data_IF_984609627904
#
_entry.id   IF_984609627904
#
_cell.length_a   1.000
_cell.length_b   1.000
_cell.length_c   1.000
_cell.angle_alpha   90.00
_cell.angle_beta   90.00
_cell.angle_gamma   90.00
#
_symmetry.space_group_name_H-M   'P 1'
#
loop_
_entity.id
_entity.type
_entity.pdbx_description
1 polymer ?
#
# COMPACT_ATOMS: atom_id res chain seq x y z
N UNK A 1 19.72 -1.19 17.91
CA UNK A 1 20.78 -1.09 17.89
C UNK A 1 21.70 -1.32 18.92
N UNK A 2 22.65 -1.18 18.32
CA UNK A 2 24.25 -2.22 19.12
C UNK A 2 24.55 -0.53 19.48
N UNK A 3 25.95 -0.68 20.25
CA UNK A 3 26.28 0.47 20.61
C UNK A 3 27.45 1.28 19.58
N UNK A 4 28.29 0.36 18.93
CA UNK A 4 28.45 1.03 17.59
C UNK A 4 27.83 1.85 16.94
N UNK A 5 26.64 0.70 16.48
CA UNK A 5 25.39 2.09 15.99
C UNK A 5 25.18 3.13 15.85
N UNK A 6 25.02 3.38 17.58
CA UNK A 6 24.73 4.45 18.10
C UNK A 6 25.70 5.33 17.90
N UNK A 7 26.91 5.23 18.49
CA UNK A 7 28.07 6.30 17.79
C UNK A 7 28.26 5.93 16.20
N UNK A 8 28.11 5.44 15.82
CA UNK A 8 28.35 5.87 13.75
C UNK A 8 26.95 7.04 13.55
N UNK A 9 25.61 6.16 14.28
CA UNK A 9 24.76 7.52 13.63
C UNK A 9 24.87 9.12 14.72
N UNK A 10 25.52 8.78 15.91
CA UNK A 10 25.45 10.58 16.31
C UNK A 10 26.69 11.12 15.84
N UNK A 11 27.36 10.87 15.20
CA UNK A 11 28.73 11.43 14.04
C UNK A 11 28.23 11.70 12.84
N UNK A 12 26.97 11.21 12.05
CA UNK A 12 26.63 11.34 11.20
C UNK A 12 25.91 12.37 11.15
N UNK A 13 24.92 12.42 12.59
CA UNK A 13 23.56 12.99 12.69
C UNK A 13 23.67 14.43 12.23
N UNK A 14 24.99 15.01 12.88
CA UNK A 14 24.71 16.33 12.56
C UNK A 14 24.67 16.54 10.81
N UNK A 15 25.30 15.99 9.91
CA UNK A 15 25.53 16.42 8.36
C UNK A 15 24.16 15.73 8.13
N UNK A 16 23.37 15.22 8.49
CA UNK A 16 21.82 14.51 7.15
C UNK A 16 20.96 15.98 7.57
N UNK A 17 20.06 15.93 6.33
CA UNK A 17 18.85 16.52 5.95
C UNK A 17 18.01 16.54 6.70
N UNK A 18 16.96 17.78 6.93
CA UNK A 18 16.61 18.31 8.44
C UNK A 18 15.61 17.27 8.32
N UNK A 19 14.47 16.39 7.55
CA UNK A 19 14.01 15.36 7.88
C UNK A 19 14.51 14.49 8.55
N UNK A 20 15.25 13.58 7.90
CA UNK A 20 16.00 12.77 8.20
C UNK A 20 16.27 12.44 9.35
N UNK A 21 17.63 13.80 9.72
CA UNK A 21 18.01 14.36 10.92
C UNK A 21 17.11 13.93 12.29
N UNK A 22 16.11 14.49 11.80
CA UNK A 22 14.88 14.29 12.89
C UNK A 22 14.76 13.03 13.41
N UNK A 23 14.27 12.11 12.56
CA UNK A 23 13.65 11.03 12.23
C UNK A 23 14.60 10.04 13.05
N UNK A 24 15.96 10.41 12.82
CA UNK A 24 17.33 9.62 13.22
C UNK A 24 17.81 9.68 14.66
N UNK A 25 17.08 11.24 14.99
CA UNK A 25 17.33 11.70 16.46
C UNK A 25 16.49 10.78 16.99
N UNK A 26 15.23 10.73 16.70
CA UNK A 26 13.81 10.48 17.34
C UNK A 26 14.60 8.41 17.72
N UNK A 27 15.18 8.02 16.37
CA UNK A 27 15.89 6.50 16.93
C UNK A 27 16.91 6.47 17.94
N UNK A 28 17.52 7.66 17.66
CA UNK A 28 18.81 7.21 19.07
C UNK A 28 17.81 7.62 20.25
N UNK A 29 17.48 8.44 20.69
CA UNK A 29 16.63 8.93 21.74
C UNK A 29 15.88 7.42 22.50
N UNK A 30 15.16 7.06 21.51
CA UNK A 30 15.04 5.58 21.75
C UNK A 30 15.54 4.39 22.28
N UNK A 31 16.68 4.56 22.29
CA UNK A 31 17.48 3.51 22.73
C UNK A 31 18.01 3.49 23.98
N UNK A 32 17.20 2.33 24.75
CA UNK A 32 16.81 2.50 26.06
C UNK A 32 17.36 0.67 26.10
N UNK A 33 17.79 0.58 27.34
CA UNK A 33 18.13 -0.80 27.67
C UNK A 33 16.15 -1.63 28.13
N UNK A 34 16.57 -2.50 27.78
CA UNK A 34 15.25 -3.81 27.90
C UNK A 34 14.50 -3.26 29.20
N UNK A 35 13.27 -2.29 28.94
CA UNK A 35 12.75 -2.15 30.42
C UNK A 35 11.14 -3.28 29.76
N UNK A 36 10.09 -3.59 30.84
CA UNK A 36 8.97 -4.04 31.20
C UNK A 36 8.99 -5.61 30.06
N UNK A 37 7.74 -5.87 29.77
CA UNK A 37 7.40 -7.08 29.15
C UNK A 37 7.29 -7.21 27.85
N UNK A 38 6.95 -6.42 26.97
CA UNK A 38 6.66 -5.73 25.60
C UNK A 38 8.48 -4.71 25.07
N UNK A 39 8.56 -5.14 23.93
CA UNK A 39 9.71 -4.45 23.70
C UNK A 39 9.76 -4.55 22.09
N UNK A 40 10.13 -3.65 21.52
CA UNK A 40 10.10 -3.17 20.03
C UNK A 40 11.53 -3.13 19.57
N UNK A 41 12.30 -3.81 19.02
CA UNK A 41 13.35 -4.18 18.48
C UNK A 41 13.62 -4.02 17.08
N UNK A 42 14.57 -2.56 16.67
CA UNK A 42 14.85 -3.01 14.66
C UNK A 42 16.15 -3.63 14.71
N UNK A 43 16.49 -4.06 13.99
CA UNK A 43 17.59 -4.76 13.61
C UNK A 43 17.83 -4.68 12.24
N UNK A 44 18.87 -3.89 12.27
CA UNK A 44 19.73 -3.68 10.98
C UNK A 44 20.49 -4.91 10.28
N UNK A 45 20.62 -4.73 9.00
CA UNK A 45 21.67 -5.54 8.55
C UNK A 45 21.40 -7.21 8.26
N UNK A 46 20.03 -7.29 8.92
CA UNK A 46 19.72 -8.84 8.33
C UNK A 46 19.00 -8.82 7.58
N UNK A 47 19.54 -10.00 6.60
CA UNK A 47 18.80 -10.54 5.04
C UNK A 47 17.98 -11.80 5.59
N UNK A 48 16.45 -12.12 5.55
CA UNK A 48 15.68 -12.94 5.83
C UNK A 48 16.13 -14.08 4.83
N UNK A 49 16.90 -15.30 5.20
CA UNK A 49 17.21 -16.59 4.36
C UNK A 49 16.54 -17.44 4.89
N UNK A 50 15.45 -18.12 5.68
CA UNK A 50 14.95 -18.86 5.14
C UNK A 50 13.70 -18.60 6.83
N UNK A 51 12.54 -19.06 6.89
CA UNK A 51 11.22 -19.26 7.70
C UNK A 51 11.55 -20.77 8.34
N UNK A 52 11.72 -20.95 8.95
CA UNK A 52 11.64 -22.56 10.26
C UNK A 52 10.62 -22.64 10.68
N UNK A 53 10.09 -23.82 10.22
CA UNK A 53 8.78 -24.34 10.88
C UNK A 53 9.04 -25.29 12.31
N UNK A 54 8.26 -25.27 13.27
CA UNK A 54 7.85 -26.18 14.04
C UNK A 54 7.71 -27.42 13.85
N UNK A 55 7.33 -28.87 14.80
CA UNK A 55 7.25 -29.98 14.39
C UNK A 55 5.62 -30.11 13.89
N UNK A 56 4.89 -28.93 13.43
CA UNK A 56 3.40 -29.04 13.66
C UNK A 56 3.43 -28.11 11.82
N UNK A 57 4.38 -27.53 11.64
CA UNK A 57 4.55 -26.96 10.12
C UNK A 57 4.15 -25.24 10.67
N UNK A 58 3.77 -24.53 11.83
CA UNK A 58 4.18 -23.88 12.00
C UNK A 58 5.30 -22.73 11.87
N UNK A 59 5.75 -21.75 11.82
CA UNK A 59 6.47 -20.54 12.03
C UNK A 59 7.26 -20.77 13.47
N UNK A 60 8.12 -21.54 13.46
CA UNK A 60 9.07 -21.39 15.15
C UNK A 60 10.13 -20.36 14.99
N UNK A 61 10.79 -20.26 13.75
CA UNK A 61 12.13 -19.15 13.69
C UNK A 61 12.24 -18.43 12.33
N UNK A 62 12.94 -17.38 12.48
CA UNK A 62 13.33 -16.72 11.08
C UNK A 62 15.15 -17.42 10.94
N UNK A 63 15.85 -17.18 10.21
CA UNK A 63 17.08 -17.70 9.64
C UNK A 63 17.79 -16.03 8.77
N UNK A 64 18.19 -15.39 9.48
CA UNK A 64 19.08 -14.44 8.41
C UNK A 64 20.34 -14.27 8.39
N UNK A 65 20.49 -13.55 7.44
CA UNK A 65 22.17 -13.65 7.67
C UNK A 65 22.23 -11.98 7.68
N UNK A 66 22.99 -11.93 8.80
CA UNK A 66 23.95 -10.58 9.18
C UNK A 66 24.95 -10.36 8.52
N UNK A 67 24.72 -9.16 7.51
CA UNK A 67 25.74 -8.69 6.27
C UNK A 67 26.95 -8.28 7.35
N UNK A 68 26.72 -8.06 8.63
CA UNK A 68 28.21 -7.03 9.37
C UNK A 68 29.26 -7.81 9.44
N UNK A 69 28.82 -9.43 10.16
CA UNK A 69 29.52 -10.40 10.42
C UNK A 69 29.52 -11.44 9.88
N UNK A 70 28.41 -11.83 8.52
CA UNK A 70 28.88 -12.70 7.19
C UNK A 70 28.30 -14.08 8.28
N UNK A 71 27.83 -13.91 9.29
CA UNK A 71 27.19 -14.96 10.05
C UNK A 71 25.88 -15.38 9.87
N UNK A 72 25.26 -16.44 9.98
CA UNK A 72 23.74 -16.78 9.62
C UNK A 72 23.18 -16.61 11.91
N UNK A 73 22.11 -15.98 11.48
CA UNK A 73 21.71 -16.01 13.23
C UNK A 73 20.27 -16.51 13.02
N UNK A 74 19.35 -17.05 13.85
CA UNK A 74 18.15 -17.85 14.14
C UNK A 74 17.50 -16.86 15.31
N UNK A 75 16.47 -16.42 14.63
CA UNK A 75 15.57 -15.75 15.90
C UNK A 75 14.64 -16.04 15.68
N UNK A 76 14.05 -16.76 17.28
CA UNK A 76 13.07 -17.44 17.39
C UNK A 76 11.86 -15.95 17.09
N UNK A 77 10.60 -16.51 17.02
CA UNK A 77 9.35 -15.99 16.80
C UNK A 77 8.01 -16.75 16.40
N UNK A 78 6.52 -16.74 16.73
CA UNK A 78 5.93 -17.45 16.58
C UNK A 78 4.65 -16.68 15.53
N UNK A 79 4.82 -15.42 14.60
CA UNK A 79 4.54 -14.82 14.13
C UNK A 79 5.88 -13.83 12.98
N UNK A 80 5.76 -13.86 11.42
CA UNK A 80 6.36 -13.11 11.07
C UNK A 80 4.95 -12.56 9.92
N UNK A 81 5.85 -11.16 9.97
CA UNK A 81 4.71 -10.03 8.83
C UNK A 81 5.40 -9.33 8.31
N UNK A 82 5.23 -9.95 6.53
CA UNK A 82 6.06 -9.30 5.73
C UNK A 82 5.13 -7.89 5.37
N UNK A 83 6.29 -6.93 5.97
CA UNK A 83 5.73 -5.33 5.68
C UNK A 83 7.29 -4.50 4.69
N UNK A 84 7.17 -5.21 3.29
CA UNK A 84 8.30 -5.17 2.23
C UNK A 84 7.80 -4.11 1.04
N UNK A 85 6.32 -3.70 1.47
CA UNK A 85 5.79 -3.27 0.18
C UNK A 85 5.21 -3.71 -0.51
N UNK A 86 3.85 -3.39 -1.58
CA UNK A 86 3.19 -3.76 -2.56
C UNK A 86 3.38 -4.30 -3.84
N UNK A 87 2.62 -4.83 -4.33
CA UNK A 87 2.67 -5.57 -5.80
C UNK A 87 1.27 -4.81 -6.48
N UNK A 88 1.93 -4.09 -7.24
CA UNK A 88 0.30 -3.40 -8.66
C UNK A 88 -0.03 -4.55 -9.50
N UNK A 89 -1.34 -4.84 -9.38
CA UNK A 89 -1.47 -6.13 -10.30
C UNK A 89 -2.22 -5.24 -11.75
N UNK A 90 -1.98 -5.29 -12.71
CA UNK A 90 -2.49 -4.93 -14.04
C UNK A 90 -3.44 -5.87 -14.19
N UNK A 91 -4.75 -5.03 -15.01
CA UNK A 91 -5.96 -5.84 -15.20
C UNK A 91 -5.92 -5.77 -16.77
N UNK A 92 -6.56 -7.19 -16.64
CA UNK A 92 -6.48 -7.75 -18.07
C UNK A 92 -6.80 -7.06 -19.14
N UNK A 93 -6.36 -6.93 -20.23
CA UNK A 93 -6.64 -5.70 -21.53
C UNK A 93 -5.93 -4.75 -21.02
N UNK A 94 -5.01 -4.90 -20.05
CA UNK A 94 -4.07 -3.33 -19.98
C UNK A 94 -2.43 -3.79 -20.37
N UNK A 95 -1.89 -2.88 -20.71
CA UNK A 95 -0.45 -3.40 -21.01
C UNK A 95 0.62 -3.12 -20.39
N UNK A 96 1.50 -4.32 -20.41
CA UNK A 96 2.45 -4.26 -19.63
C UNK A 96 3.61 -4.12 -20.07
N UNK A 97 5.00 -3.49 -18.81
CA UNK A 97 5.88 -3.28 -19.26
C UNK A 97 7.09 -4.16 -18.84
N UNK A 98 8.13 -4.28 -19.10
CA UNK A 98 8.97 -5.39 -18.83
C UNK A 98 8.89 -5.24 -17.11
N UNK A 99 8.66 -4.93 -16.70
CA UNK A 99 8.86 -4.72 -15.06
C UNK A 99 7.76 -5.69 -14.39
N UNK A 100 6.60 -5.64 -14.86
CA UNK A 100 5.20 -6.29 -15.36
C UNK A 100 4.26 -5.67 -14.64
N UNK A 101 4.86 -3.69 -14.35
CA UNK A 101 3.80 -2.83 -14.46
C UNK A 101 2.99 -2.44 -15.58
N UNK A 102 2.11 -1.43 -15.08
CA UNK A 102 1.04 -0.83 -16.16
C UNK A 102 2.11 -0.34 -17.28
N UNK A 103 1.86 -0.31 -18.45
CA UNK A 103 3.00 0.27 -19.35
C UNK A 103 2.73 1.74 -19.44
N UNK A 104 2.95 2.88 -19.29
CA UNK A 104 2.92 4.04 -19.34
C UNK A 104 3.13 4.70 -20.27
N UNK A 105 2.79 5.77 -21.21
CA UNK A 105 3.22 6.62 -22.62
C UNK A 105 3.83 7.45 -21.60
N UNK A 106 3.35 8.12 -20.64
CA UNK A 106 3.73 9.29 -20.32
C UNK A 106 3.04 9.23 -18.53
N UNK A 107 3.40 10.21 -17.82
CA UNK A 107 3.56 10.80 -16.35
C UNK A 107 1.63 9.94 -16.01
N UNK A 108 0.71 10.11 -16.78
CA UNK A 108 -0.61 10.29 -16.84
C UNK A 108 -1.17 9.20 -17.86
N UNK A 109 -1.07 8.88 -18.92
CA UNK A 109 -1.70 8.10 -20.23
C UNK A 109 -1.14 6.47 -19.78
N UNK A 110 -1.84 5.83 -20.12
CA UNK A 110 -1.17 4.36 -20.47
C UNK A 110 -0.75 4.30 -21.93
N UNK A 111 0.03 3.49 -22.18
CA UNK A 111 0.48 3.07 -23.74
C UNK A 111 -0.61 2.04 -24.25
N UNK A 112 -1.46 2.44 -24.60
CA UNK A 112 -2.71 1.53 -25.46
C UNK A 112 -2.22 1.28 -26.62
N UNK A 113 -3.28 0.18 -27.28
CA UNK A 113 -2.28 -0.06 -28.53
C UNK A 113 -3.75 0.84 -29.01
N UNK A 114 -3.42 1.11 -30.77
CA UNK A 114 -5.04 2.13 -30.58
C UNK A 114 -5.47 3.11 -30.76
N UNK A 115 -6.39 4.18 -30.42
CA UNK A 115 -6.97 4.78 -30.09
C UNK A 115 -7.25 4.99 -28.97
N UNK A 116 -7.67 3.88 -28.06
CA UNK A 116 -7.75 4.26 -26.28
C UNK A 116 -7.27 5.33 -25.75
N UNK A 117 -8.19 5.89 -25.15
CA UNK A 117 -8.03 6.84 -23.75
C UNK A 117 -7.64 6.30 -23.02
N UNK A 118 -6.45 5.33 -21.62
CA UNK A 118 -6.56 5.09 -20.56
C UNK A 118 -5.77 6.02 -19.98
N UNK A 119 -6.11 6.34 -18.68
CA UNK A 119 -5.21 7.04 -17.99
C UNK A 119 -4.83 6.44 -16.65
N UNK A 120 -4.40 6.54 -15.85
CA UNK A 120 -3.56 5.69 -14.64
C UNK A 120 -3.30 6.93 -13.41
N UNK A 121 -3.60 6.85 -12.48
CA UNK A 121 -2.74 7.54 -11.28
C UNK A 121 -2.95 7.22 -10.15
N UNK A 122 -1.95 7.20 -9.24
CA UNK A 122 -1.41 6.92 -8.06
C UNK A 122 -0.42 5.17 -8.00
N UNK A 123 -0.60 4.73 -7.22
CA UNK A 123 -0.29 3.25 -7.06
C UNK A 123 -0.52 2.39 -7.80
N UNK A 124 -1.72 2.55 -9.06
CA UNK A 124 -1.43 1.35 -9.85
C UNK A 124 -0.54 1.92 -11.67
N UNK A 125 -0.32 2.76 -10.98
CA UNK A 125 0.75 4.37 -12.85
C UNK A 125 1.97 4.27 -11.99
N UNK A 126 2.46 4.50 -10.88
CA UNK A 126 3.71 4.42 -10.44
C UNK A 126 4.15 4.09 -8.98
N UNK A 127 3.69 2.74 -8.91
CA UNK A 127 3.84 1.81 -7.53
C UNK A 127 3.97 2.42 -6.57
N UNK A 128 3.73 1.53 -5.22
CA UNK A 128 3.43 1.89 -4.29
C UNK A 128 4.00 2.42 -3.08
N UNK A 129 4.58 3.81 -3.61
CA UNK A 129 5.01 5.06 -3.16
C UNK A 129 4.57 5.76 -3.24
N UNK A 130 4.93 6.83 -1.79
CA UNK A 130 4.30 8.44 -1.16
C UNK A 130 3.21 8.32 -0.66
N UNK A 131 2.54 9.46 0.16
CA UNK A 131 1.67 9.27 0.84
C UNK A 131 0.32 10.34 0.28
N UNK A 132 -0.67 9.55 0.85
CA UNK A 132 -2.16 10.34 0.22
C UNK A 132 -2.50 11.64 -0.24
N UNK A 133 -1.18 12.07 0.15
CA UNK A 133 -1.21 13.59 -0.71
C UNK A 133 0.10 13.87 -1.93
N UNK A 134 0.59 13.13 -2.13
CA UNK A 134 1.33 12.64 -3.30
C UNK A 134 0.16 12.21 -4.09
N UNK A 135 -0.37 11.18 -4.32
CA UNK A 135 -1.64 10.49 -4.71
C UNK A 135 -2.42 11.86 -4.94
N UNK A 136 -2.64 12.88 -4.31
CA UNK A 136 -3.55 13.91 -4.47
C UNK A 136 -3.35 14.55 -5.52
N UNK A 137 -2.22 14.96 -5.43
CA UNK A 137 -1.27 15.81 -7.04
C UNK A 137 -1.22 15.45 -8.01
N UNK A 138 -0.65 13.95 -8.01
CA UNK A 138 -0.45 12.98 -9.30
C UNK A 138 -1.96 13.37 -9.69
N UNK A 139 -3.17 12.79 -9.06
CA UNK A 139 -4.23 12.30 -9.34
C UNK A 139 -5.00 13.43 -10.10
N UNK A 140 -4.55 15.28 -9.36
CA UNK A 140 -4.97 16.64 -10.09
C UNK A 140 -4.21 16.47 -11.65
N UNK A 141 -3.01 15.80 -11.67
CA UNK A 141 -2.61 16.35 -12.85
C UNK A 141 -2.76 15.86 -14.01
N UNK A 142 -3.55 14.52 -13.48
CA UNK A 142 -3.82 13.40 -14.44
C UNK A 142 -5.09 13.86 -15.23
N UNK A 143 -5.89 14.12 -14.21
CA UNK A 143 -7.39 15.11 -14.40
C UNK A 143 -6.96 16.38 -15.60
N UNK A 144 -6.31 17.36 -15.23
CA UNK A 144 -5.76 18.24 -16.58
C UNK A 144 -5.51 17.78 -17.34
N UNK A 145 -4.81 16.60 -17.50
CA UNK A 145 -4.71 16.21 -18.71
C UNK A 145 -5.39 15.35 -19.41
N UNK A 146 -6.41 15.25 -19.06
CA UNK A 146 -7.67 14.12 -19.23
C UNK A 146 -8.54 15.83 -20.03
N UNK A 147 -8.66 16.62 -19.20
CA UNK A 147 -9.54 17.40 -19.71
C UNK A 147 -8.70 17.97 -21.02
N UNK A 148 -7.54 18.54 -20.88
CA UNK A 148 -6.89 19.03 -22.21
C UNK A 148 -6.82 18.21 -23.27
N UNK A 149 -6.86 16.61 -22.81
CA UNK A 149 -6.92 15.91 -24.13
C UNK A 149 -8.87 15.60 -25.03
N UNK A 150 -9.63 16.00 -23.92
CA UNK A 150 -10.84 15.66 -24.05
C UNK A 150 -11.61 16.49 -24.94
N UNK A 151 -10.28 17.96 -24.48
CA UNK A 151 -11.41 19.54 -25.14
C UNK A 151 -10.42 19.42 -26.77
N UNK A 152 -9.39 18.68 -26.95
CA UNK A 152 -8.96 18.39 -28.52
C UNK A 152 -9.01 17.38 -29.48
N UNK A 153 -10.61 16.62 -28.92
CA UNK A 153 -11.28 16.16 -29.41
C UNK A 153 -12.55 16.49 -29.84
N UNK A 154 -12.96 16.32 -30.96
CA UNK A 154 -14.43 16.35 -32.36
C UNK A 154 -14.83 14.94 -31.64
N UNK A 155 -14.85 13.84 -31.61
CA UNK A 155 -14.70 12.48 -31.99
C UNK A 155 -15.59 11.81 -30.47
N UNK A 156 -15.67 12.08 -29.28
CA UNK A 156 -15.96 12.04 -28.21
C UNK A 156 -17.43 12.07 -27.91
N UNK A 157 -18.23 11.42 -28.77
CA UNK A 157 -19.36 11.31 -28.25
C UNK A 157 -20.47 10.92 -27.11
N UNK A 158 -21.46 11.43 -26.54
CA UNK A 158 -22.00 11.00 -25.53
C UNK A 158 -21.98 9.49 -25.45
N UNK A 159 -21.39 8.67 -24.90
CA UNK A 159 -21.35 7.15 -24.42
C UNK A 159 -22.69 7.13 -23.33
N UNK A 160 -23.64 5.85 -23.66
CA UNK A 160 -24.23 5.25 -22.56
C UNK A 160 -23.18 5.19 -21.50
N UNK A 161 -23.90 5.28 -20.19
CA UNK A 161 -22.98 5.02 -19.11
C UNK A 161 -22.96 3.78 -18.78
N UNK A 162 -21.74 3.05 -18.00
CA UNK A 162 -22.02 2.25 -17.48
C UNK A 162 -22.97 1.44 -16.69
N UNK A 163 -23.64 1.73 -16.57
CA UNK A 163 -25.29 1.10 -15.51
C UNK A 163 -25.73 0.07 -16.13
N UNK A 164 -26.36 0.42 -17.61
CA UNK A 164 -27.02 0.00 -18.34
C UNK A 164 -26.27 -1.70 -18.88
N UNK A 165 -24.96 -1.05 -19.30
CA UNK A 165 -23.86 -2.57 -19.05
C UNK A 165 -23.80 -3.31 -18.10
N UNK A 166 -23.87 -2.77 -16.80
CA UNK A 166 -23.98 -3.66 -15.45
C UNK A 166 -25.32 -4.44 -15.26
N UNK A 167 -26.44 -4.00 -15.57
CA UNK A 167 -28.08 -4.18 -15.45
C UNK A 167 -27.97 -5.48 -16.33
N UNK A 168 -27.94 -5.08 -17.62
CA UNK A 168 -27.72 -6.57 -18.82
C UNK A 168 -27.36 -7.52 -18.63
N UNK A 169 -25.92 -7.25 -17.61
CA UNK A 169 -24.86 -7.98 -17.59
C UNK A 169 -25.53 -9.34 -16.39
N UNK A 170 -26.31 -8.73 -15.56
CA UNK A 170 -26.82 -8.72 -14.14
C UNK A 170 -25.88 -9.13 -13.11
N UNK A 171 -24.88 -7.84 -13.31
CA UNK A 171 -23.70 -7.62 -12.29
C UNK A 171 -24.07 -6.79 -10.93
N UNK A 172 -23.93 -7.33 -9.65
CA UNK A 172 -24.46 -6.55 -8.55
C UNK A 172 -23.69 -5.45 -8.52
N UNK A 173 -23.29 -4.19 -8.01
CA UNK A 173 -22.65 -3.17 -7.33
C UNK A 173 -23.23 -2.24 -6.70
N UNK A 174 -22.38 -1.29 -5.86
CA UNK A 174 -23.29 -0.84 -5.15
C UNK A 174 -23.22 0.88 -5.03
N UNK A 175 -24.23 1.28 -5.10
CA UNK A 175 -24.26 2.95 -5.55
C UNK A 175 -23.72 3.49 -3.96
N UNK A 176 -23.40 4.96 -4.00
CA UNK A 176 -22.84 5.56 -3.03
C UNK A 176 -23.94 6.34 -1.97
N UNK A 177 -25.17 5.56 -2.10
CA UNK A 177 -26.15 5.83 -1.19
C UNK A 177 -26.40 4.78 -0.62
N UNK A 178 -26.43 3.73 -1.29
CA UNK A 178 -26.19 2.42 -0.77
C UNK A 178 -25.28 2.19 0.34
N UNK A 179 -23.84 2.80 -0.32
CA UNK A 179 -22.44 2.70 0.50
C UNK A 179 -22.69 3.17 1.82
N UNK A 180 -23.94 4.28 1.96
CA UNK A 180 -24.06 5.21 2.94
C UNK A 180 -24.97 4.35 4.30
N UNK A 181 -25.95 3.90 3.52
CA UNK A 181 -26.11 3.12 4.73
C UNK A 181 -25.75 2.22 5.23
N UNK A 182 -24.70 1.49 4.69
CA UNK A 182 -23.54 0.23 5.39
C UNK A 182 -22.91 1.20 6.42
N UNK A 183 -22.36 2.70 5.95
CA UNK A 183 -21.68 3.45 6.79
C UNK A 183 -22.18 3.50 7.98
N UNK A 184 -23.53 3.73 8.05
CA UNK A 184 -24.26 4.25 9.38
C UNK A 184 -24.68 3.20 9.99
N UNK A 185 -24.84 2.21 9.18
CA UNK A 185 -25.00 0.70 10.11
C UNK A 185 -23.69 0.46 10.96
N UNK A 186 -22.76 0.53 10.22
CA UNK A 186 -21.21 0.48 10.73
C UNK A 186 -21.08 1.11 12.06
N UNK A 187 -21.10 2.64 11.91
CA UNK A 187 -21.29 3.65 12.97
C UNK A 187 -22.02 2.97 13.77
N UNK A 188 -23.80 3.06 14.04
CA UNK A 188 -24.39 2.62 15.03
C UNK A 188 -24.32 1.22 16.03
N UNK A 189 -23.77 0.06 14.72
CA UNK A 189 -22.98 -0.81 15.52
C UNK A 189 -21.77 -0.86 16.42
N UNK A 190 -21.01 0.38 16.23
CA UNK A 190 -19.88 0.90 16.80
C UNK A 190 -19.91 1.40 18.17
N UNK A 191 -21.04 2.38 18.11
CA UNK A 191 -21.37 3.52 19.35
C UNK A 191 -21.82 2.38 20.95
N UNK A 192 -22.26 1.19 19.89
CA UNK A 192 -22.65 0.44 21.31
C UNK A 192 -22.05 -0.24 21.87
N UNK A 193 -20.85 -0.55 21.15
CA UNK A 193 -19.42 -1.27 21.45
C UNK A 193 -18.18 0.07 22.14
N UNK A 194 -19.26 1.30 22.17
CA UNK A 194 -17.75 2.17 22.29
C UNK A 194 -16.94 2.37 21.57
N UNK A 195 -16.80 1.98 19.85
CA UNK A 195 -16.32 2.03 18.99
C UNK A 195 -16.45 3.23 18.04
N UNK A 196 -15.89 3.83 17.59
CA UNK A 196 -16.25 4.64 15.84
C UNK A 196 -17.20 4.06 15.22
N UNK A 197 -16.54 2.72 14.71
CA UNK A 197 -17.13 2.02 14.04
C UNK A 197 -17.26 0.36 14.62
N UNK A 198 -18.36 -0.56 13.78
CA UNK A 198 -17.58 -1.90 13.73
C UNK A 198 -18.04 -2.54 12.21
N UNK A 199 -16.86 -2.66 11.43
CA UNK A 199 -17.06 -3.04 10.26
C UNK A 199 -17.27 -4.06 9.74
N UNK A 200 -18.16 -3.97 8.80
CA UNK A 200 -18.91 -5.16 8.27
C UNK A 200 -17.54 -6.22 7.52
N UNK A 201 -17.73 -7.54 7.65
CA UNK A 201 -16.37 -8.58 7.55
C UNK A 201 -16.97 -9.29 5.93
N UNK A 202 -17.60 -9.57 5.85
CA UNK A 202 -18.81 -10.51 4.93
C UNK A 202 -19.44 -9.18 3.70
N UNK A 203 -19.13 -9.87 2.34
CA UNK A 203 -19.78 -9.88 0.82
C UNK A 203 -21.29 -9.61 0.82
N UNK A 204 -21.82 -10.52 1.98
CA UNK A 204 -23.00 -11.15 1.92
C UNK A 204 -23.70 -9.80 3.07
N UNK A 205 -23.47 -9.48 3.63
CA UNK A 205 -23.77 -8.23 4.33
C UNK A 205 -23.62 -7.04 3.89
N UNK A 206 -23.59 -6.65 2.71
CA UNK A 206 -24.05 -5.67 1.77
C UNK A 206 -24.46 -5.70 0.61
N UNK A 207 -24.01 -6.50 -0.28
CA UNK A 207 -24.60 -6.82 -1.33
C UNK A 207 -25.60 -8.06 -1.21
N UNK A 208 -27.36 -6.99 -1.79
CA UNK A 208 -28.06 -7.80 -1.25
C UNK A 208 -28.98 -7.14 -2.60
N UNK A 209 -29.28 -7.64 -3.84
CA UNK A 209 -30.28 -7.24 -4.72
C UNK A 209 -31.69 -7.84 -4.28
N UNK A 210 -32.16 -7.06 -3.87
CA UNK A 210 -34.26 -7.75 -3.89
C UNK A 210 -34.71 -8.13 -4.67
#
# INVERSE_FOLDING_TARGET
MDEEQVKQLEEVLPKMARPRKRLMKVLLDGVRPPQGEKQCRFLSFRIPEAVLPNNDGRISAVRFLNKRTGCKEEIPCGLLIYSIGFQTVVLDGLPKNDKGMLAMRDGSRVDMPGDAFVYAAGWCAHGPRGVIVDTQQEAVAVASRIAEDITAREDIGGRHGIQSILDEKGINYLTFDEWKKIDEAEVKQGAEKGKVREKMRTFSGFLRRH
#
